data_IF_790011427989
#
_entry.id   IF_790011427989
#
_cell.length_a   1.000
_cell.length_b   1.000
_cell.length_c   1.000
_cell.angle_alpha   90.00
_cell.angle_beta   90.00
_cell.angle_gamma   90.00
#
_symmetry.space_group_name_H-M   'P 1'
#
loop_
_entity.id
_entity.type
_entity.pdbx_description
1 polymer ?
#
# COMPACT_ATOMS: atom_id res chain seq x y z
N UNK A 1 -68.10 10.80 40.84
CA UNK A 1 -67.55 11.89 40.28
C UNK A 1 -66.45 11.26 40.42
N UNK A 2 -65.32 11.06 38.45
CA UNK A 2 -64.67 10.28 38.03
C UNK A 2 -63.19 9.99 38.64
N UNK A 3 -62.81 8.99 39.08
CA UNK A 3 -61.06 8.64 39.35
C UNK A 3 -60.27 8.55 38.22
N UNK A 4 -59.52 9.85 37.60
CA UNK A 4 -59.00 9.12 36.70
C UNK A 4 -57.37 8.86 36.77
N UNK A 5 -57.59 7.80 36.31
CA UNK A 5 -55.84 6.94 36.07
C UNK A 5 -55.49 7.56 34.96
N UNK A 6 -54.12 8.14 35.21
CA UNK A 6 -53.36 8.67 34.23
C UNK A 6 -52.21 7.15 34.16
N UNK A 7 -52.38 6.65 32.99
CA UNK A 7 -51.93 5.65 32.23
C UNK A 7 -50.52 6.31 31.48
N UNK A 8 -49.75 6.05 32.37
CA UNK A 8 -47.41 7.08 31.48
C UNK A 8 -47.52 5.18 30.62
N UNK A 9 -47.99 5.47 29.16
CA UNK A 9 -47.38 4.20 28.61
C UNK A 9 -45.39 5.03 27.90
N UNK A 10 -44.53 4.09 28.93
CA UNK A 10 -43.53 4.33 28.38
C UNK A 10 -43.24 3.65 26.91
N UNK A 11 -43.08 4.54 25.98
CA UNK A 11 -42.29 4.59 24.98
C UNK A 11 -41.02 4.39 24.53
N UNK A 12 -40.69 3.13 24.94
CA UNK A 12 -39.36 2.68 24.68
C UNK A 12 -38.64 2.64 23.22
N UNK A 13 -37.57 4.01 23.54
CA UNK A 13 -37.23 3.97 21.99
C UNK A 13 -36.04 2.95 21.62
N UNK A 14 -36.55 2.17 21.15
CA UNK A 14 -35.37 1.06 20.17
C UNK A 14 -34.79 1.93 19.29
N UNK A 15 -33.94 2.66 19.64
CA UNK A 15 -32.82 3.35 18.85
C UNK A 15 -31.93 2.12 18.43
N UNK A 16 -32.10 2.62 17.04
CA UNK A 16 -31.22 1.18 15.48
C UNK A 16 -29.58 1.46 16.37
N UNK A 17 -29.45 0.31 16.66
CA UNK A 17 -27.97 -0.32 17.11
C UNK A 17 -27.37 -0.12 15.29
N UNK A 18 -26.98 0.99 14.83
CA UNK A 18 -26.04 1.05 14.16
C UNK A 18 -24.47 0.32 14.02
N UNK A 19 -24.98 -1.43 13.27
CA UNK A 19 -24.10 -2.16 13.47
C UNK A 19 -23.01 -1.99 11.85
N UNK A 20 -21.89 -1.36 12.82
CA UNK A 20 -20.86 -0.82 11.92
C UNK A 20 -20.57 -1.78 10.55
N UNK A 21 -20.69 -1.82 9.46
CA UNK A 21 -20.58 -2.40 8.61
C UNK A 21 -19.59 -3.09 8.73
N UNK A 22 -18.61 -4.51 8.54
CA UNK A 22 -17.70 -4.77 8.81
C UNK A 22 -17.27 -5.43 7.58
N UNK A 23 -16.20 -5.56 7.20
CA UNK A 23 -15.22 -6.06 5.63
C UNK A 23 -14.04 -7.12 5.99
N UNK A 24 -14.38 -8.31 5.01
CA UNK A 24 -13.03 -9.22 5.56
C UNK A 24 -11.61 -8.33 4.72
N UNK A 25 -10.20 -8.18 5.68
CA UNK A 25 -9.26 -7.62 5.33
C UNK A 25 -8.36 -8.78 5.59
N UNK A 26 -7.13 -8.61 4.12
CA UNK A 26 -6.01 -8.44 4.92
C UNK A 26 -5.28 -8.07 5.56
N UNK A 27 -4.82 -8.20 7.17
CA UNK A 27 -4.17 -7.08 7.39
C UNK A 27 -2.52 -7.46 7.83
N UNK A 28 -1.52 -6.21 7.58
CA UNK A 28 -0.15 -6.20 7.71
C UNK A 28 0.21 -5.38 8.58
N UNK A 29 1.52 -5.57 9.40
CA UNK A 29 1.97 -4.24 9.97
C UNK A 29 3.57 -5.00 9.60
N UNK A 30 4.22 -3.64 9.15
CA UNK A 30 5.70 -3.56 8.46
C UNK A 30 6.01 -2.43 9.77
N UNK A 31 7.27 -2.63 10.21
CA UNK A 31 8.27 -1.54 10.63
C UNK A 31 9.03 -1.30 9.40
N UNK A 32 8.65 -0.40 9.12
CA UNK A 32 9.91 0.90 8.36
C UNK A 32 10.68 1.48 8.95
N UNK A 33 11.93 2.18 8.00
CA UNK A 33 13.18 2.62 8.72
C UNK A 33 13.74 3.73 7.44
N UNK A 34 13.62 4.47 7.59
CA UNK A 34 14.48 5.85 6.06
C UNK A 34 15.49 6.23 6.99
N UNK A 35 16.51 7.05 6.07
CA UNK A 35 17.78 7.08 6.43
C UNK A 35 17.37 8.33 7.39
N UNK A 36 17.87 8.55 8.26
CA UNK A 36 17.87 9.88 9.18
C UNK A 36 16.31 9.86 9.94
N UNK A 37 15.55 8.90 9.83
CA UNK A 37 14.37 8.96 10.67
C UNK A 37 14.21 7.61 11.65
N UNK A 38 13.51 7.67 12.82
CA UNK A 38 13.60 6.35 13.91
C UNK A 38 12.43 5.77 13.22
N UNK A 39 12.67 4.24 13.18
CA UNK A 39 11.47 3.16 12.46
C UNK A 39 10.00 3.79 13.46
N UNK A 40 9.44 3.09 12.50
CA UNK A 40 8.09 3.67 12.42
C UNK A 40 6.84 2.42 11.65
N UNK A 41 5.61 2.37 12.64
CA UNK A 41 4.67 1.33 11.96
C UNK A 41 4.22 2.08 10.74
N UNK A 42 4.02 0.90 9.65
CA UNK A 42 3.25 0.91 8.75
C UNK A 42 2.20 -0.42 8.96
N UNK A 43 0.68 0.35 8.95
CA UNK A 43 -0.23 -0.92 8.96
C UNK A 43 -0.48 -1.07 7.48
N UNK A 44 -1.15 -1.99 6.49
CA UNK A 44 -1.69 -2.55 5.35
C UNK A 44 -2.82 -3.55 5.35
N UNK A 45 -3.79 -2.76 4.93
CA UNK A 45 -5.03 -3.29 4.99
C UNK A 45 -5.76 -3.94 3.65
N UNK A 46 -5.60 -4.94 3.19
CA UNK A 46 -6.13 -5.08 1.81
C UNK A 46 -7.55 -5.99 1.57
N UNK A 47 -8.44 -5.60 1.05
CA UNK A 47 -9.84 -6.14 0.63
C UNK A 47 -9.96 -6.58 -0.67
N UNK A 48 -10.64 -6.96 -1.08
CA UNK A 48 -10.92 -6.93 -2.93
C UNK A 48 -10.78 -5.79 -3.35
N UNK A 49 -11.51 -4.51 -2.59
CA UNK A 49 -11.44 -3.09 -3.84
C UNK A 49 -10.06 -2.68 -3.29
N UNK A 50 -10.26 -2.19 -2.05
CA UNK A 50 -9.09 -1.22 -1.45
C UNK A 50 -7.92 -1.72 -0.66
N UNK A 51 -6.92 -1.43 -1.34
CA UNK A 51 -5.61 -1.21 -0.29
C UNK A 51 -6.01 -0.07 0.34
N UNK A 52 -5.24 -0.19 2.11
CA UNK A 52 -5.38 1.07 2.89
C UNK A 52 -3.84 1.25 3.22
N UNK A 53 -3.68 1.71 3.31
CA UNK A 53 -1.66 2.05 4.58
C UNK A 53 -1.95 3.15 5.21
N UNK A 54 -1.48 3.24 6.01
CA UNK A 54 -1.50 3.85 7.34
C UNK A 54 -0.77 3.59 8.72
N UNK A 55 -0.44 4.31 9.77
CA UNK A 55 0.16 3.77 11.24
C UNK A 55 -0.88 3.39 12.23
N UNK A 56 -1.80 2.70 11.93
CA UNK A 56 -2.66 2.03 12.87
C UNK A 56 -3.54 2.97 13.71
N UNK A 57 -3.38 4.22 13.51
CA UNK A 57 -4.02 5.68 14.63
C UNK A 57 -5.15 6.19 13.86
N UNK A 58 -6.63 6.31 14.85
CA UNK A 58 -7.65 6.90 14.11
C UNK A 58 -7.00 8.48 14.20
N UNK A 59 -7.41 9.30 12.75
CA UNK A 59 -6.89 10.80 13.06
C UNK A 59 -5.55 10.89 12.20
N UNK A 60 -5.18 10.06 11.45
CA UNK A 60 -3.42 9.82 10.80
C UNK A 60 -3.88 10.25 9.41
N UNK A 61 -3.26 10.39 8.71
CA UNK A 61 -2.68 10.72 7.34
C UNK A 61 -3.16 9.17 6.84
N UNK A 62 -3.44 8.90 5.69
CA UNK A 62 -3.43 7.69 5.07
C UNK A 62 -3.70 7.54 3.32
N UNK A 63 -2.83 6.67 2.77
CA UNK A 63 -3.09 6.62 1.47
C UNK A 63 -4.69 5.35 1.23
N UNK A 64 -5.33 5.57 0.58
CA UNK A 64 -6.17 4.55 -0.20
C UNK A 64 -6.45 4.38 -1.70
N UNK A 65 -6.34 3.33 -2.06
CA UNK A 65 -5.64 2.74 -3.63
C UNK A 65 -7.11 1.98 -3.44
N UNK A 66 -8.20 2.69 -4.48
CA UNK A 66 -8.90 1.53 -5.14
C UNK A 66 -8.60 0.90 -6.69
N UNK A 67 -8.61 -0.46 -6.39
CA UNK A 67 -7.72 -1.34 -7.47
C UNK A 67 -8.08 -1.69 -8.49
N UNK A 68 -10.15 -1.17 -8.26
CA UNK A 68 -10.32 -1.47 -9.51
C UNK A 68 -10.80 -0.43 -10.66
N UNK A 69 -10.99 1.15 -9.78
CA UNK A 69 -10.57 1.98 -10.21
C UNK A 69 -9.22 2.43 -10.99
N UNK A 70 -7.86 1.74 -9.85
CA UNK A 70 -6.19 2.05 -10.59
C UNK A 70 -6.22 3.52 -10.11
N UNK A 71 -6.94 3.44 -8.63
CA UNK A 71 -6.68 5.08 -8.43
C UNK A 71 -6.00 5.20 -6.78
N UNK A 72 -4.60 5.85 -6.73
CA UNK A 72 -4.69 6.55 -5.38
C UNK A 72 -4.96 8.02 -4.70
N UNK A 73 -5.07 7.31 -3.86
CA UNK A 73 -6.12 8.91 -2.72
C UNK A 73 -4.47 9.31 -1.88
N UNK A 74 -3.77 9.61 -1.59
CA UNK A 74 -2.64 10.42 -0.67
C UNK A 74 -3.87 11.66 0.31
N UNK A 75 -4.18 10.96 1.46
CA UNK A 75 -5.11 12.16 2.26
C UNK A 75 -4.28 12.78 3.02
N UNK A 76 -4.27 13.53 3.36
CA UNK A 76 -4.08 14.23 4.56
C UNK A 76 -4.63 15.11 5.05
N UNK A 77 -5.07 14.50 6.35
CA UNK A 77 -6.22 14.96 7.31
C UNK A 77 -5.79 16.74 8.15
N UNK A 78 -4.58 16.87 8.48
CA UNK A 78 -4.46 18.58 9.01
C UNK A 78 -5.10 19.45 7.60
N UNK A 79 -4.67 19.17 6.35
CA UNK A 79 -4.71 20.27 5.38
C UNK A 79 -6.23 20.35 4.86
N UNK A 80 -6.70 18.95 5.30
CA UNK A 80 -7.99 19.00 4.58
C UNK A 80 -7.91 18.52 2.78
N UNK A 81 -6.93 18.14 2.35
CA UNK A 81 -6.66 17.54 0.80
C UNK A 81 -6.53 16.08 0.83
N UNK A 82 -6.68 15.90 -0.62
CA UNK A 82 -6.53 14.47 -0.87
C UNK A 82 -5.97 14.62 -2.16
N UNK A 83 -4.76 14.11 -2.49
CA UNK A 83 -3.99 13.91 -3.79
C UNK A 83 -4.36 12.81 -4.70
N UNK A 84 -4.68 12.70 -5.62
CA UNK A 84 -4.63 11.82 -6.78
C UNK A 84 -4.48 11.21 -7.77
N UNK A 85 -3.69 10.35 -8.02
CA UNK A 85 -2.65 9.65 -8.74
C UNK A 85 -3.72 8.28 -9.33
N UNK A 86 -4.06 8.93 -10.36
CA UNK A 86 -4.56 7.82 -11.64
C UNK A 86 -3.49 6.87 -11.97
N UNK A 87 -3.67 6.05 -12.73
CA UNK A 87 -3.05 4.90 -13.38
C UNK A 87 -2.95 6.04 -14.89
N UNK A 88 -1.88 4.94 -15.72
CA UNK A 88 -1.55 5.83 -16.86
C UNK A 88 -1.08 4.53 -17.74
N UNK A 89 -0.72 5.09 -18.97
CA UNK A 89 -0.11 3.65 -19.86
C UNK A 89 1.36 4.23 -20.28
N UNK A 90 2.09 3.95 -20.30
CA UNK A 90 3.33 4.22 -20.47
C UNK A 90 4.16 2.86 -21.58
N UNK A 91 4.58 3.70 -22.34
CA UNK A 91 6.18 2.24 -23.05
C UNK A 91 7.03 1.93 -21.76
N UNK A 92 6.77 0.45 -21.18
CA UNK A 92 7.66 0.00 -19.91
C UNK A 92 9.19 -0.39 -20.83
N UNK A 93 9.37 -0.69 -22.09
CA UNK A 93 10.50 -0.77 -22.47
C UNK A 93 11.59 0.34 -23.06
N UNK A 94 11.09 1.27 -23.61
CA UNK A 94 11.69 2.30 -24.16
C UNK A 94 12.64 3.40 -23.16
N UNK A 95 13.87 3.40 -22.75
CA UNK A 95 14.43 3.65 -21.97
C UNK A 95 14.97 2.99 -20.80
N UNK A 96 14.57 1.98 -20.72
CA UNK A 96 14.59 0.91 -19.44
C UNK A 96 16.56 0.70 -19.73
N UNK A 97 16.62 0.83 -18.10
CA UNK A 97 17.73 -0.17 -17.97
C UNK A 97 18.32 -1.07 -18.05
N UNK A 98 19.35 -1.79 -18.18
CA UNK A 98 19.40 -3.31 -18.35
C UNK A 98 19.31 -3.78 -16.44
N UNK A 99 18.33 -4.83 -16.23
CA UNK A 99 17.63 -4.87 -15.13
C UNK A 99 18.02 -6.64 -15.00
N UNK A 100 19.04 -6.78 -13.98
CA UNK A 100 19.06 -8.50 -13.78
C UNK A 100 18.60 -8.91 -12.51
N UNK A 101 17.83 -9.50 -12.22
CA UNK A 101 17.27 -10.04 -11.31
C UNK A 101 17.86 -11.93 -10.82
N UNK A 102 18.12 -11.95 -9.46
CA UNK A 102 18.54 -12.80 -8.33
C UNK A 102 17.76 -13.26 -8.12
N UNK A 103 17.57 -14.77 -8.14
CA UNK A 103 16.50 -15.34 -6.88
C UNK A 103 17.14 -16.78 -6.05
N UNK A 104 17.35 -16.82 -5.13
CA UNK A 104 18.07 -17.83 -4.44
C UNK A 104 17.48 -18.53 -3.53
N UNK A 105 17.08 -19.56 -3.20
CA UNK A 105 16.65 -20.34 -2.33
C UNK A 105 17.71 -21.13 -1.05
N UNK A 106 17.81 -19.62 0.43
CA UNK A 106 18.55 -19.85 0.93
C UNK A 106 18.43 -21.06 2.00
N UNK A 107 19.65 -22.57 2.23
CA UNK A 107 19.75 -23.66 2.75
C UNK A 107 19.23 -23.56 4.20
N UNK A 108 18.38 -24.09 4.81
CA UNK A 108 17.80 -23.68 6.15
C UNK A 108 17.43 -22.38 6.75
N UNK A 109 17.00 -21.55 6.00
CA UNK A 109 16.00 -20.56 6.41
C UNK A 109 14.94 -21.07 7.01
N UNK A 110 14.08 -20.27 8.23
CA UNK A 110 13.22 -20.61 8.61
C UNK A 110 11.97 -20.45 8.04
N UNK A 111 10.74 -21.42 8.05
CA UNK A 111 9.60 -21.33 7.42
C UNK A 111 8.59 -20.28 7.86
N UNK A 112 8.06 -19.64 6.91
CA UNK A 112 7.10 -19.19 7.30
C UNK A 112 5.62 -19.17 6.78
N UNK A 113 4.31 -19.46 7.93
CA UNK A 113 3.45 -20.17 8.00
C UNK A 113 3.48 -21.49 6.46
N UNK A 114 4.65 -22.52 7.08
CA UNK A 114 5.04 -23.69 6.54
C UNK A 114 5.74 -23.55 4.93
N UNK A 115 5.57 -21.85 4.52
CA UNK A 115 6.52 -21.96 3.24
C UNK A 115 8.03 -21.45 3.14
N UNK A 116 8.48 -22.05 2.34
CA UNK A 116 9.91 -21.54 2.35
C UNK A 116 10.31 -19.94 1.74
N UNK A 117 11.25 -19.00 2.80
CA UNK A 117 11.64 -18.19 2.02
C UNK A 117 12.70 -18.05 0.81
N UNK A 118 12.18 -17.12 -0.06
CA UNK A 118 13.08 -17.11 -0.68
C UNK A 118 13.80 -15.73 -0.82
N UNK A 119 15.34 -15.51 -1.14
CA UNK A 119 16.09 -14.16 -1.32
C UNK A 119 15.91 -13.60 -2.81
N UNK A 120 16.04 -12.19 -2.62
CA UNK A 120 15.49 -11.68 -3.80
C UNK A 120 16.04 -10.45 -4.42
N UNK A 121 17.02 -10.44 -5.06
CA UNK A 121 18.19 -9.26 -5.35
C UNK A 121 17.58 -8.76 -7.04
N UNK A 122 17.45 -7.68 -7.27
CA UNK A 122 17.45 -6.88 -8.31
C UNK A 122 18.74 -5.92 -8.25
N UNK A 123 19.08 -5.93 -9.53
CA UNK A 123 20.73 -5.05 -9.88
C UNK A 123 20.20 -4.79 -10.99
N UNK A 124 21.30 -3.16 -11.59
CA UNK A 124 20.75 -2.35 -12.59
C UNK A 124 22.13 -1.59 -13.06
N UNK A 125 22.79 -1.61 -14.15
CA UNK A 125 23.59 -0.63 -14.35
C UNK A 125 25.22 -1.18 -13.31
N UNK A 126 24.92 -3.10 -12.68
CA UNK A 126 25.86 -3.70 -12.07
C UNK A 126 25.91 -3.47 -10.70
N UNK A 127 24.89 -2.20 -9.90
CA UNK A 127 24.85 -2.29 -8.80
C UNK A 127 23.81 -2.99 -8.28
N UNK A 128 23.16 -3.34 -6.76
CA UNK A 128 22.48 -3.78 -6.02
C UNK A 128 21.32 -2.43 -5.80
N UNK A 129 19.85 -2.38 -6.39
CA UNK A 129 19.20 -1.79 -6.04
C UNK A 129 17.98 -1.93 -5.00
N UNK A 130 17.87 -3.26 -4.88
CA UNK A 130 16.43 -3.82 -4.11
C UNK A 130 17.00 -5.42 -4.07
N UNK A 131 16.95 -5.48 -2.71
CA UNK A 131 17.24 -6.60 -1.93
C UNK A 131 15.74 -6.81 -1.50
N UNK A 132 15.36 -7.96 -0.91
CA UNK A 132 13.84 -9.07 -0.08
C UNK A 132 13.99 -10.06 0.11
N UNK A 133 13.60 -10.30 0.96
CA UNK A 133 13.56 -11.63 1.61
C UNK A 133 11.71 -11.97 1.23
N UNK A 134 11.38 -12.70 0.56
CA UNK A 134 10.14 -13.10 0.12
C UNK A 134 9.34 -14.18 0.51
N UNK A 135 8.21 -14.42 0.62
CA UNK A 135 7.43 -16.08 1.01
C UNK A 135 6.81 -16.39 -0.08
N UNK A 136 6.59 -17.36 -0.69
CA UNK A 136 5.78 -17.63 -2.10
C UNK A 136 4.54 -18.01 -1.69
N UNK A 137 3.13 -17.64 -1.72
CA UNK A 137 2.14 -18.03 -1.62
C UNK A 137 1.74 -17.83 -0.55
N UNK A 138 2.12 -16.87 0.31
CA UNK A 138 1.79 -16.13 1.23
C UNK A 138 1.11 -15.16 1.11
N UNK A 139 -0.24 -15.40 1.52
CA UNK A 139 -1.20 -13.68 1.17
C UNK A 139 -0.80 -13.20 -0.52
N UNK A 140 -1.07 -14.30 -0.98
CA UNK A 140 -1.30 -13.71 -2.44
C UNK A 140 -1.55 -12.54 -2.92
N UNK A 141 -3.44 -12.36 -2.65
CA UNK A 141 -3.91 -10.78 -3.07
C UNK A 141 -2.92 -9.85 -2.66
N UNK A 142 -2.27 -10.16 -1.06
CA UNK A 142 -1.37 -8.44 -1.36
C UNK A 142 -0.43 -8.53 -1.48
N UNK A 143 0.24 -9.61 -1.96
CA UNK A 143 1.50 -8.96 -3.12
C UNK A 143 0.78 -8.71 -4.60
N UNK A 144 -0.31 -9.01 -5.05
CA UNK A 144 -1.09 -8.38 -6.02
C UNK A 144 -1.26 -7.02 -6.02
N UNK A 145 -2.48 -6.69 -5.13
CA UNK A 145 -2.87 -5.68 -4.37
C UNK A 145 -0.99 -4.48 -4.38
N UNK A 146 -0.16 -4.82 -3.96
CA UNK A 146 1.06 -4.57 -4.05
C UNK A 146 1.43 -3.53 -5.12
N UNK A 147 1.58 -4.48 -5.66
CA UNK A 147 2.21 -4.47 -7.34
C UNK A 147 1.63 -3.93 -8.57
N UNK A 148 -0.02 -3.83 -8.27
CA UNK A 148 -0.89 -2.86 -8.68
C UNK A 148 -1.09 -1.49 -7.84
N UNK A 149 -0.31 -1.28 -7.13
CA UNK A 149 -0.18 -0.14 -6.36
C UNK A 149 1.00 0.39 -7.07
N UNK A 150 1.87 -0.41 -6.76
CA UNK A 150 3.57 0.27 -7.48
C UNK A 150 3.41 0.44 -9.08
N UNK A 151 2.95 -0.20 -9.83
CA UNK A 151 2.37 0.07 -10.82
C UNK A 151 1.83 1.73 -11.47
N UNK A 152 0.87 1.69 -11.10
CA UNK A 152 0.38 3.55 -10.75
C UNK A 152 1.25 4.24 -10.39
N UNK A 153 2.23 4.20 -9.65
CA UNK A 153 3.10 4.94 -9.15
C UNK A 153 4.19 5.01 -9.89
N UNK A 154 4.63 4.02 -10.57
CA UNK A 154 5.81 3.52 -11.72
C UNK A 154 5.35 4.65 -12.83
N UNK A 155 4.27 4.29 -13.13
CA UNK A 155 3.16 4.84 -14.37
C UNK A 155 3.54 6.78 -14.63
N UNK A 156 3.30 6.83 -13.13
CA UNK A 156 3.15 8.86 -12.67
C UNK A 156 4.48 8.91 -12.94
N UNK A 157 5.37 7.92 -12.13
CA UNK A 157 7.38 8.28 -12.06
C UNK A 157 7.56 8.24 -13.58
N UNK A 158 6.80 7.64 -14.46
CA UNK A 158 7.53 7.82 -15.84
C UNK A 158 7.07 9.07 -16.43
N UNK A 159 5.66 9.71 -16.14
CA UNK A 159 5.40 10.63 -17.00
C UNK A 159 6.10 12.00 -16.11
N UNK A 160 6.85 11.90 -14.82
CA UNK A 160 7.28 13.19 -14.77
C UNK A 160 9.03 12.72 -14.50
N UNK A 161 9.06 11.89 -15.69
CA UNK A 161 10.92 11.79 -15.23
C UNK A 161 11.78 12.50 -15.97
N UNK A 162 11.00 13.22 -16.84
CA UNK A 162 11.63 14.56 -17.27
C UNK A 162 11.93 15.71 -16.28
N UNK A 163 11.21 15.82 -15.00
CA UNK A 163 11.08 16.58 -14.00
C UNK A 163 12.65 16.15 -12.77
N UNK A 164 12.71 14.79 -12.64
CA UNK A 164 13.86 14.22 -12.34
C UNK A 164 14.93 14.36 -12.70
N UNK A 165 15.99 15.55 -12.02
CA UNK A 165 17.53 15.82 -12.62
C UNK A 165 17.78 15.09 -13.08
N UNK A 166 19.02 14.66 -14.31
CA UNK A 166 19.43 13.95 -14.65
C UNK A 166 20.31 12.70 -13.86
N UNK A 167 21.03 13.48 -13.17
CA UNK A 167 22.48 13.19 -12.61
C UNK A 167 21.20 12.35 -11.03
N UNK A 168 20.11 12.23 -10.63
CA UNK A 168 19.12 11.13 -10.12
C UNK A 168 18.48 10.49 -11.13
N UNK A 169 18.41 10.20 -12.12
CA UNK A 169 18.29 8.89 -13.36
C UNK A 169 19.03 8.00 -13.14
N UNK A 170 19.56 7.51 -11.86
CA UNK A 170 20.36 6.59 -11.73
C UNK A 170 19.47 5.00 -12.51
N UNK A 171 20.46 4.10 -13.10
CA UNK A 171 19.66 2.50 -13.58
C UNK A 171 18.99 2.39 -11.91
N UNK A 172 19.66 2.43 -10.89
CA UNK A 172 18.70 1.89 -9.63
C UNK A 172 18.16 2.91 -9.01
N UNK A 173 17.57 4.01 -9.56
CA UNK A 173 16.55 4.84 -9.73
C UNK A 173 15.55 4.50 -10.34
N UNK A 174 15.62 4.02 -11.84
CA UNK A 174 15.28 3.82 -12.75
C UNK A 174 13.99 2.36 -12.77
N UNK A 175 15.32 1.42 -11.99
CA UNK A 175 15.08 -0.19 -11.84
C UNK A 175 14.01 0.02 -10.70
N UNK A 176 13.84 1.19 -9.82
CA UNK A 176 13.31 1.05 -8.45
C UNK A 176 11.76 1.54 -8.35
N UNK A 177 12.12 2.84 -9.46
CA UNK A 177 10.78 3.50 -9.32
C UNK A 177 9.75 4.09 -10.71
N UNK A 178 10.22 2.84 -11.60
CA UNK A 178 9.56 2.88 -13.19
C UNK A 178 9.59 1.84 -13.84
N UNK A 179 10.44 1.04 -14.05
CA UNK A 179 10.79 -0.12 -14.42
C UNK A 179 10.79 -1.51 -14.00
N UNK A 180 11.41 -1.54 -12.64
CA UNK A 180 11.62 -3.28 -11.94
C UNK A 180 10.97 -2.94 -10.51
N UNK A 181 9.67 -2.21 -10.04
CA UNK A 181 9.17 -1.72 -9.08
C UNK A 181 8.89 -2.89 -8.46
N UNK A 182 7.89 -3.51 -9.12
CA UNK A 182 6.78 -4.69 -8.82
C UNK A 182 7.49 -5.82 -9.22
N UNK A 183 8.62 -6.20 -9.44
CA UNK A 183 9.44 -7.43 -9.75
C UNK A 183 9.47 -8.65 -8.42
N UNK A 184 9.75 -7.95 -7.53
CA UNK A 184 10.52 -8.75 -6.29
C UNK A 184 8.76 -9.10 -5.88
N UNK A 185 7.70 -8.63 -5.80
CA UNK A 185 6.43 -8.85 -5.76
C UNK A 185 6.04 -10.32 -6.14
N UNK A 186 6.52 -10.41 -7.54
CA UNK A 186 5.99 -11.32 -8.56
C UNK A 186 6.50 -13.01 -7.69
N UNK A 187 7.86 -12.68 -6.92
CA UNK A 187 8.25 -13.78 -5.93
C UNK A 187 7.16 -14.35 -4.52
N UNK A 188 6.52 -13.43 -4.36
CA UNK A 188 6.07 -13.78 -3.05
C UNK A 188 6.16 -12.59 -2.05
N UNK A 189 5.22 -12.73 -1.10
CA UNK A 189 4.99 -11.30 -0.03
C UNK A 189 6.42 -10.87 0.61
N UNK A 190 6.46 -9.77 0.56
CA UNK A 190 8.36 -9.61 1.14
C UNK A 190 8.09 -9.63 2.51
N UNK A 191 8.75 -10.26 3.57
CA UNK A 191 8.74 -10.02 4.56
C UNK A 191 10.25 -9.32 5.14
N UNK A 192 10.94 -8.96 3.91
CA UNK A 192 11.99 -7.95 4.76
C UNK A 192 12.26 -7.50 3.11
N UNK A 193 12.27 -5.97 3.19
CA UNK A 193 12.64 -5.51 1.48
C UNK A 193 13.54 -4.11 2.32
N UNK A 194 14.66 -3.84 1.19
CA UNK A 194 15.64 -2.63 1.36
C UNK A 194 15.70 -2.62 -0.01
N UNK A 195 15.57 -0.99 -0.20
CA UNK A 195 15.86 -0.31 -1.18
C UNK A 195 17.76 0.26 -0.86
N UNK A 196 18.68 0.24 -2.03
CA UNK A 196 19.87 0.75 -1.74
C UNK A 196 19.76 1.94 -1.17
N UNK A 197 20.79 2.15 0.12
CA UNK A 197 20.67 3.85 0.38
C UNK A 197 19.17 4.40 0.94
N UNK A 198 17.91 3.65 0.64
CA UNK A 198 16.88 4.37 0.90
C UNK A 198 16.14 3.47 2.02
N UNK A 199 14.90 3.29 1.91
CA UNK A 199 13.79 2.16 2.70
C UNK A 199 14.16 1.35 3.22
N UNK A 200 13.77 0.73 4.35
CA UNK A 200 14.26 -0.66 4.46
C UNK A 200 12.44 -0.89 5.51
N UNK A 201 12.05 -2.13 5.28
CA UNK A 201 10.99 -2.84 5.72
C UNK A 201 11.20 -4.24 6.41
N UNK A 202 10.53 -4.17 7.05
CA UNK A 202 10.41 -5.79 7.57
C UNK A 202 8.86 -5.73 8.09
N UNK A 203 8.32 -7.05 8.09
CA UNK A 203 7.16 -7.40 8.02
C UNK A 203 6.85 -8.09 9.67
N UNK A 204 5.82 -7.39 10.58
CA UNK A 204 6.19 -7.93 11.83
C UNK A 204 4.89 -8.53 12.48
N UNK A 205 4.07 -8.49 11.77
CA UNK A 205 2.79 -9.27 11.89
C UNK A 205 1.70 -9.23 10.98
N UNK A 206 0.63 -10.29 10.38
CA UNK A 206 -0.09 -10.45 10.05
C UNK A 206 -1.13 -11.07 10.31
N UNK A 207 -2.52 -11.11 9.68
CA UNK A 207 -4.14 -11.58 9.89
C UNK A 207 -4.43 -11.64 8.83
N UNK A 208 -4.81 -12.88 8.14
CA UNK A 208 -5.80 -13.06 7.40
C UNK A 208 -7.45 -13.01 7.25
N UNK A 209 -8.32 -12.80 6.57
CA UNK A 209 -9.22 -12.23 7.08
C UNK A 209 -10.11 -11.58 7.93
N UNK A 210 -8.91 -10.60 8.31
CA UNK A 210 -9.74 -9.95 9.84
C UNK A 210 -10.90 -9.33 9.27
N UNK A 211 -11.76 -8.97 10.07
CA UNK A 211 -13.03 -8.07 10.02
C UNK A 211 -12.84 -6.65 10.75
N UNK A 212 -12.93 -5.68 9.69
CA UNK A 212 -12.49 -4.02 9.64
C UNK A 212 -13.68 -3.68 9.41
N UNK A 213 -14.17 -2.31 10.27
CA UNK A 213 -14.84 -1.32 9.93
C UNK A 213 -14.67 -0.71 8.64
N UNK A 214 -15.62 -0.71 7.69
CA UNK A 214 -16.16 -0.47 6.15
C UNK A 214 -15.60 1.09 6.02
N UNK A 215 -16.05 1.96 6.97
CA UNK A 215 -15.80 3.54 7.56
C UNK A 215 -14.22 3.42 6.97
N UNK A 216 -13.24 2.67 7.27
CA UNK A 216 -11.75 2.66 7.22
C UNK A 216 -11.34 3.07 5.48
N UNK A 217 -12.56 2.52 4.68
CA UNK A 217 -12.33 2.47 3.50
C UNK A 217 -12.76 3.72 2.23
N UNK A 218 -13.42 4.30 3.32
CA UNK A 218 -14.25 5.99 3.06
C UNK A 218 -13.15 6.88 2.38
N UNK A 219 -13.20 7.43 1.28
CA UNK A 219 -12.81 9.21 1.43
C UNK A 219 -12.98 9.78 2.59
N UNK A 220 -12.73 10.86 2.99
CA UNK A 220 -13.34 11.89 3.62
C UNK A 220 -13.90 12.95 2.89
N UNK A 221 -15.21 13.61 3.30
CA UNK A 221 -16.17 14.60 2.79
C UNK A 221 -15.39 15.66 3.01
N UNK A 222 -15.56 16.49 1.89
CA UNK A 222 -15.60 18.13 1.63
C UNK A 222 -14.05 17.95 1.67
N UNK A 223 -12.60 17.50 1.59
CA UNK A 223 -11.36 17.36 1.53
C UNK A 223 -11.01 17.66 -0.25
N UNK A 224 -10.35 19.04 -0.38
CA UNK A 224 -9.79 19.66 -1.49
C UNK A 224 -9.32 18.67 -2.70
N UNK A 225 -9.44 18.41 -3.92
CA UNK A 225 -9.07 17.52 -4.64
C UNK A 225 -7.81 18.09 -5.40
N UNK A 226 -6.44 17.59 -5.10
CA UNK A 226 -5.29 17.89 -5.84
C UNK A 226 -5.33 16.98 -6.87
N UNK A 227 -5.23 17.18 -8.16
CA UNK A 227 -4.90 16.58 -9.14
C UNK A 227 -3.56 16.69 -9.40
N UNK A 228 -2.43 15.46 -10.14
CA UNK A 228 -1.05 15.66 -10.72
C UNK A 228 -1.40 16.34 -11.81
N UNK A 229 -0.81 17.53 -12.30
CA UNK A 229 -1.13 18.08 -13.50
C UNK A 229 -0.80 16.85 -14.64
N UNK A 230 -2.16 16.82 -15.54
CA UNK A 230 -2.18 15.69 -16.77
C UNK A 230 -1.60 17.00 -17.73
N UNK A 231 -0.33 16.69 -17.97
CA UNK A 231 0.10 17.03 -19.72
C UNK A 231 -1.25 16.25 -20.52
N UNK A 232 -2.16 17.27 -20.92
CA UNK A 232 -2.32 16.62 -22.36
C UNK A 232 -1.90 17.71 -23.46
N UNK A 233 -0.89 16.48 -24.03
CA UNK A 233 -0.38 16.80 -24.74
C UNK A 233 -0.48 16.00 -26.03
#
# INVERSE_FOLDING_TARGET
MVKKEILILSLVLLLPLEVAAAMPVDWLLYQEREPGVDPYPVRILVSERFMRIDDGYEGSDFVLFDRRARTIFSITREEKSMLVIHDSVFDRQSGAPDIEVRVTQPKGAPKIAGRQVKEFEMHAGGDLCLSASVVPGLLPDVSQALAEYQQVLAARQFRDLDKTPPELRTPCFLANYVYGNERHLQHGLPIREAVTGGRMRVLMDYRAGAAMDEALFELPKGYRRLELGGGAD
#
